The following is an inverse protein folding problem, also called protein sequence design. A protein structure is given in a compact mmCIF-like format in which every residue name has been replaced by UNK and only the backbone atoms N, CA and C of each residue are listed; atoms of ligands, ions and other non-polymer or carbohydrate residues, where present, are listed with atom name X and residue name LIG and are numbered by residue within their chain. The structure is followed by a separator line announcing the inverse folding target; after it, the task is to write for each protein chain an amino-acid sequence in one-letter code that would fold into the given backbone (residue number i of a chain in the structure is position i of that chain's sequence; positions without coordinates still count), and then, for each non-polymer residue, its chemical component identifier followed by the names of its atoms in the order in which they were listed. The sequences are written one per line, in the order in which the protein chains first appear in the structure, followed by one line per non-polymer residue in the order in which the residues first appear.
data_IF_436315838759
#
_entry.id   IF_436315838759
#
_cell.length_a   1.000
_cell.length_b   1.000
_cell.length_c   1.000
_cell.angle_alpha   90.00
_cell.angle_beta   90.00
_cell.angle_gamma   90.00
#
_symmetry.space_group_name_H-M   'P 1'
#
loop_
_entity.id
_entity.type
_entity.pdbx_description
1 polymer ?
#
# COMPACT_ATOMS: atom_id res chain seq x y z
N UNK A 1 26.18 -40.95 -73.75
CA UNK A 1 25.29 -40.12 -72.68
C UNK A 1 26.09 -39.49 -71.26
N UNK A 2 26.80 -40.44 -70.74
CA UNK A 2 27.36 -39.60 -69.54
C UNK A 2 28.87 -38.75 -69.66
N UNK A 3 29.17 -39.21 -70.73
CA UNK A 3 30.30 -38.93 -71.13
C UNK A 3 30.80 -37.12 -71.72
N UNK A 4 29.26 -36.70 -72.58
CA UNK A 4 28.73 -35.53 -72.62
C UNK A 4 28.25 -34.58 -71.49
N UNK A 5 27.56 -35.05 -70.61
CA UNK A 5 27.47 -34.63 -69.27
C UNK A 5 29.10 -34.06 -68.37
N UNK A 6 29.50 -35.13 -68.58
CA UNK A 6 30.88 -35.03 -67.89
C UNK A 6 31.54 -33.37 -68.42
N UNK A 7 31.73 -33.72 -69.59
CA UNK A 7 32.59 -32.75 -70.35
C UNK A 7 31.56 -31.36 -70.41
N UNK A 8 30.34 -30.94 -70.11
CA UNK A 8 29.32 -30.26 -69.88
C UNK A 8 29.94 -29.55 -68.65
N UNK A 9 29.98 -30.43 -67.78
CA UNK A 9 30.39 -30.43 -66.56
C UNK A 9 31.58 -29.46 -66.10
N UNK A 10 32.55 -29.93 -67.28
CA UNK A 10 33.64 -29.36 -67.14
C UNK A 10 34.16 -28.01 -67.63
N UNK A 11 33.44 -27.60 -68.69
CA UNK A 11 33.61 -26.72 -69.45
C UNK A 11 32.45 -25.54 -69.10
N UNK A 12 31.49 -26.05 -68.11
CA UNK A 12 30.57 -25.00 -67.13
C UNK A 12 31.48 -24.60 -66.32
N UNK A 13 32.38 -25.36 -65.45
CA UNK A 13 33.55 -25.39 -64.41
C UNK A 13 34.46 -24.65 -64.80
N UNK A 14 35.00 -24.58 -65.79
CA UNK A 14 36.10 -23.88 -66.31
C UNK A 14 36.10 -22.18 -66.75
N UNK A 15 34.07 -22.16 -67.30
CA UNK A 15 33.98 -21.02 -67.67
C UNK A 15 33.43 -20.00 -66.61
N UNK A 16 33.18 -20.35 -65.39
CA UNK A 16 32.44 -19.70 -64.24
C UNK A 16 33.85 -19.67 -63.36
N UNK A 17 34.81 -20.60 -63.58
CA UNK A 17 36.53 -20.51 -62.80
C UNK A 17 37.21 -19.21 -63.31
N UNK A 18 36.92 -18.95 -65.00
CA UNK A 18 37.60 -17.98 -66.05
C UNK A 18 37.24 -16.50 -65.94
N UNK A 19 36.00 -16.51 -65.81
CA UNK A 19 35.30 -15.59 -66.06
C UNK A 19 34.58 -14.59 -64.94
N UNK A 20 34.53 -15.56 -63.56
CA UNK A 20 33.65 -15.24 -62.81
C UNK A 20 32.39 -15.15 -62.38
N UNK A 21 31.55 -15.59 -61.54
CA UNK A 21 29.98 -15.17 -61.26
C UNK A 21 30.44 -13.46 -61.26
N UNK A 22 29.21 -12.93 -61.91
CA UNK A 22 28.75 -11.55 -62.37
C UNK A 22 29.17 -11.36 -60.00
N UNK A 23 29.38 -10.48 -59.79
CA UNK A 23 29.08 -9.94 -58.19
C UNK A 23 27.71 -9.50 -58.06
N UNK A 24 27.47 -11.01 -57.50
CA UNK A 24 25.65 -10.52 -57.01
C UNK A 24 26.44 -9.59 -55.70
N UNK A 25 25.32 -8.51 -55.62
CA UNK A 25 25.72 -7.86 -54.18
C UNK A 25 25.07 -8.79 -53.63
N UNK A 26 25.85 -9.83 -52.49
CA UNK A 26 24.57 -10.60 -51.52
C UNK A 26 26.11 -9.58 -50.33
N UNK A 27 25.46 -8.75 -50.23
CA UNK A 27 25.45 -8.56 -48.72
C UNK A 27 24.90 -8.74 -47.61
N UNK A 28 25.65 -9.73 -47.39
CA UNK A 28 25.59 -10.63 -46.38
C UNK A 28 25.49 -9.36 -45.31
N UNK A 29 24.61 -8.69 -44.88
CA UNK A 29 24.40 -8.14 -43.43
C UNK A 29 24.51 -8.84 -42.61
N UNK A 30 25.38 -8.62 -42.06
CA UNK A 30 25.85 -9.67 -40.70
C UNK A 30 24.61 -9.37 -39.63
N UNK A 31 23.81 -10.58 -39.32
CA UNK A 31 22.89 -10.36 -38.45
C UNK A 31 22.99 -9.43 -37.67
N UNK A 32 22.32 -8.40 -36.82
CA UNK A 32 22.84 -7.65 -35.60
C UNK A 32 22.76 -8.22 -34.27
N UNK A 33 22.29 -9.78 -34.65
CA UNK A 33 22.33 -10.62 -33.78
C UNK A 33 23.02 -10.85 -32.38
N UNK A 34 24.72 -10.45 -33.25
CA UNK A 34 25.90 -11.14 -32.39
C UNK A 34 26.15 -9.52 -31.59
N UNK A 35 25.53 -8.54 -31.89
CA UNK A 35 25.83 -7.55 -30.79
C UNK A 35 24.62 -7.48 -29.27
N UNK A 36 23.60 -8.22 -29.38
CA UNK A 36 22.45 -8.71 -29.10
C UNK A 36 23.14 -10.07 -27.87
N UNK A 37 24.14 -10.74 -28.15
CA UNK A 37 24.36 -12.15 -27.93
C UNK A 37 25.53 -11.61 -26.61
N UNK A 38 26.26 -10.45 -27.13
CA UNK A 38 27.18 -10.34 -25.75
C UNK A 38 26.78 -9.28 -25.03
N UNK A 39 25.70 -8.38 -25.17
CA UNK A 39 25.39 -7.78 -23.91
C UNK A 39 24.26 -9.18 -23.20
N UNK A 40 23.61 -10.00 -23.78
CA UNK A 40 23.38 -10.52 -23.12
C UNK A 40 24.22 -11.49 -22.37
N UNK A 41 25.18 -12.25 -22.62
CA UNK A 41 26.59 -12.53 -22.15
C UNK A 41 27.00 -11.69 -21.21
N UNK A 42 27.23 -10.42 -21.04
CA UNK A 42 27.53 -9.83 -19.70
C UNK A 42 26.38 -9.40 -19.04
N UNK A 43 25.38 -9.68 -19.08
CA UNK A 43 24.02 -9.55 -17.95
C UNK A 43 24.60 -11.46 -17.40
N UNK A 44 25.01 -12.21 -18.04
CA UNK A 44 24.68 -13.48 -17.12
C UNK A 44 26.15 -13.56 -16.61
N UNK A 45 27.23 -13.01 -16.95
CA UNK A 45 28.48 -13.35 -15.92
C UNK A 45 28.48 -12.08 -15.21
N UNK A 46 27.05 -11.78 -14.45
CA UNK A 46 26.90 -10.90 -13.37
C UNK A 46 27.77 -9.40 -13.64
N UNK A 47 28.15 -9.04 -15.05
CA UNK A 47 28.81 -7.35 -15.41
C UNK A 47 27.72 -6.93 -15.84
N UNK A 48 26.71 -6.31 -15.03
CA UNK A 48 25.59 -5.93 -15.78
C UNK A 48 25.92 -4.45 -16.17
N UNK A 49 27.03 -3.63 -15.51
CA UNK A 49 27.35 -1.94 -15.73
C UNK A 49 27.70 -2.37 -17.42
N UNK A 50 28.38 -3.12 -17.62
CA UNK A 50 29.09 -3.30 -18.79
C UNK A 50 28.11 -3.52 -20.11
N UNK A 51 27.31 -4.44 -19.25
CA UNK A 51 25.82 -5.10 -20.49
C UNK A 51 24.73 -3.39 -21.09
N UNK A 52 24.73 -3.06 -19.74
CA UNK A 52 24.29 -2.00 -19.64
C UNK A 52 24.31 -0.38 -20.96
N UNK A 53 25.29 -0.02 -20.91
CA UNK A 53 26.39 0.78 -21.53
C UNK A 53 26.92 -0.36 -22.85
N UNK A 54 27.13 -1.37 -23.02
CA UNK A 54 26.93 -1.57 -24.18
C UNK A 54 25.41 -1.67 -24.99
N UNK A 55 24.36 -2.06 -24.38
CA UNK A 55 22.78 -2.00 -24.95
C UNK A 55 22.57 -0.29 -25.51
N UNK A 56 23.34 0.70 -24.27
CA UNK A 56 22.69 1.80 -24.57
C UNK A 56 23.24 2.39 -25.80
N UNK A 57 24.54 1.90 -25.85
CA UNK A 57 25.20 2.52 -26.99
C UNK A 57 25.26 2.44 -28.41
N UNK A 58 24.29 1.19 -28.67
CA UNK A 58 24.55 0.57 -29.84
C UNK A 58 22.98 -0.13 -30.44
N UNK A 59 22.28 -0.03 -29.48
CA UNK A 59 20.59 0.11 -29.90
C UNK A 59 20.24 1.40 -30.18
N UNK A 60 20.02 1.35 -31.75
CA UNK A 60 18.82 2.60 -31.97
C UNK A 60 17.48 2.19 -31.54
N UNK A 61 17.07 3.43 -30.86
CA UNK A 61 15.54 3.47 -30.55
C UNK A 61 14.51 3.38 -31.74
N UNK A 62 13.67 2.42 -31.72
CA UNK A 62 12.59 2.06 -33.09
C UNK A 62 11.53 0.79 -32.47
N UNK A 63 10.25 1.50 -33.02
CA UNK A 63 9.43 0.22 -32.95
C UNK A 63 10.11 -0.98 -32.23
N UNK A 64 10.86 -1.76 -32.97
CA UNK A 64 11.36 -3.53 -32.92
C UNK A 64 12.21 -3.09 -31.48
N UNK A 65 12.86 -2.27 -30.73
CA UNK A 65 13.60 -2.33 -29.81
C UNK A 65 12.73 -1.64 -28.60
N UNK A 66 12.12 -1.09 -28.60
CA UNK A 66 11.53 -0.60 -27.48
C UNK A 66 10.94 -1.21 -26.37
N UNK A 67 10.93 -2.63 -26.52
CA UNK A 67 10.42 -3.32 -25.46
C UNK A 67 11.69 -3.86 -25.07
N UNK A 68 12.66 -4.04 -25.41
CA UNK A 68 14.32 -4.05 -24.77
C UNK A 68 14.42 -3.13 -23.72
N UNK A 69 14.30 -2.02 -24.50
CA UNK A 69 14.88 -0.42 -23.67
C UNK A 69 13.70 -0.46 -22.55
N UNK A 70 12.37 -0.44 -22.58
CA UNK A 70 11.93 -0.71 -21.48
C UNK A 70 12.06 -1.94 -20.35
N UNK A 71 12.32 -3.10 -20.83
CA UNK A 71 12.27 -4.20 -19.69
C UNK A 71 13.90 -3.74 -19.01
N UNK A 72 14.96 -3.18 -19.88
CA UNK A 72 16.29 -2.83 -19.44
C UNK A 72 16.35 -1.88 -18.12
N UNK A 73 15.40 -0.62 -18.66
CA UNK A 73 14.97 0.31 -17.51
C UNK A 73 14.25 0.11 -16.50
N UNK A 74 13.42 -0.59 -16.24
CA UNK A 74 12.14 -1.35 -15.17
C UNK A 74 13.38 -2.03 -14.88
N UNK A 75 14.55 -3.09 -15.08
CA UNK A 75 15.04 -3.70 -14.62
C UNK A 75 16.02 -3.30 -13.76
N UNK A 76 16.66 -1.82 -14.19
CA UNK A 76 17.61 -0.96 -13.32
C UNK A 76 16.93 -0.32 -12.15
N UNK A 77 15.46 0.23 -12.57
CA UNK A 77 14.68 0.53 -11.38
C UNK A 77 14.52 -0.35 -10.25
N UNK A 78 14.21 -1.74 -10.68
CA UNK A 78 14.41 -2.61 -9.72
C UNK A 78 15.29 -2.89 -8.88
N UNK A 79 16.88 -2.33 -9.70
CA UNK A 79 18.21 -2.49 -8.81
C UNK A 79 18.76 -1.36 -8.19
N UNK A 80 17.30 -0.23 -8.13
CA UNK A 80 17.97 1.22 -7.43
C UNK A 80 19.07 1.55 -8.38
N UNK A 81 19.05 1.39 -9.45
CA UNK A 81 20.08 2.25 -10.59
C UNK A 81 19.05 3.23 -11.59
N UNK A 82 18.62 4.12 -10.80
CA UNK A 82 17.18 4.90 -10.84
C UNK A 82 17.82 6.14 -11.71
N UNK A 83 18.98 6.60 -11.65
CA UNK A 83 19.56 7.79 -12.94
C UNK A 83 19.45 7.32 -14.03
N UNK A 84 20.23 5.52 -14.10
CA UNK A 84 20.21 5.10 -15.59
C UNK A 84 19.35 4.53 -16.22
N UNK A 85 18.27 3.81 -15.22
CA UNK A 85 16.64 3.84 -15.71
C UNK A 85 15.92 4.90 -16.63
N UNK A 86 15.92 6.39 -15.75
CA UNK A 86 15.20 7.77 -15.90
C UNK A 86 16.19 7.80 -17.58
N UNK A 87 17.67 7.77 -17.87
CA UNK A 87 18.40 8.21 -19.09
C UNK A 87 17.83 7.03 -20.37
N UNK A 88 17.23 6.19 -19.68
CA UNK A 88 17.30 4.83 -20.72
C UNK A 88 15.65 5.76 -21.31
N UNK A 89 14.62 5.55 -20.17
CA UNK A 89 13.21 6.27 -20.43
C UNK A 89 13.19 7.45 -21.28
N UNK A 90 14.11 8.41 -20.78
CA UNK A 90 14.17 9.80 -21.08
C UNK A 90 14.40 9.59 -22.91
N UNK A 91 15.64 9.18 -23.13
CA UNK A 91 16.10 9.03 -24.41
C UNK A 91 14.95 8.20 -25.76
N UNK A 92 14.38 7.52 -25.01
CA UNK A 92 12.88 6.92 -26.04
C UNK A 92 11.99 8.31 -26.23
N UNK A 93 11.74 8.76 -25.43
CA UNK A 93 10.90 10.39 -25.87
C UNK A 93 11.78 11.08 -26.70
N UNK A 94 12.96 11.10 -26.92
CA UNK A 94 13.29 12.19 -28.26
C UNK A 94 13.00 11.19 -29.33
N UNK A 95 13.10 10.26 -29.73
CA UNK A 95 12.52 9.61 -30.60
C UNK A 95 11.51 10.14 -31.65
N UNK A 96 11.88 10.45 -32.81
CA UNK A 96 10.73 10.66 -33.51
C UNK A 96 10.19 9.66 -34.66
N UNK A 97 10.35 8.06 -34.14
CA UNK A 97 10.17 7.02 -34.90
C UNK A 97 8.88 6.50 -34.40
N UNK A 98 8.98 6.61 -32.44
CA UNK A 98 8.32 5.63 -31.90
C UNK A 98 6.20 7.06 -32.62
N UNK A 99 5.38 5.75 -32.04
CA UNK A 99 3.97 5.99 -32.64
C UNK A 99 3.40 6.61 -30.74
N UNK A 100 2.70 8.08 -30.81
CA UNK A 100 1.70 8.21 -29.59
C UNK A 100 1.69 7.02 -28.96
N UNK A 101 1.40 6.27 -28.77
CA UNK A 101 1.00 5.10 -27.96
C UNK A 101 2.38 4.43 -27.18
N UNK A 102 3.35 4.37 -28.30
CA UNK A 102 4.67 3.81 -27.69
C UNK A 102 5.45 5.20 -26.94
N UNK A 103 5.27 6.40 -27.40
CA UNK A 103 5.80 7.67 -26.46
C UNK A 103 5.09 7.72 -24.97
N UNK A 104 3.60 7.39 -24.87
CA UNK A 104 3.00 7.16 -23.71
C UNK A 104 3.26 5.85 -22.85
N UNK A 105 3.98 5.06 -23.76
CA UNK A 105 4.07 4.05 -22.70
C UNK A 105 6.08 4.66 -21.93
N UNK A 106 6.43 4.88 -22.69
CA UNK A 106 7.82 5.40 -23.00
C UNK A 106 7.59 6.42 -21.41
N UNK A 107 6.60 7.13 -21.74
CA UNK A 107 5.77 8.15 -20.20
C UNK A 107 5.87 7.81 -19.36
N UNK A 108 4.82 7.06 -19.29
CA UNK A 108 4.46 6.22 -17.84
C UNK A 108 5.48 5.70 -17.14
N UNK A 109 6.50 5.15 -17.62
CA UNK A 109 7.41 4.27 -17.24
C UNK A 109 8.55 5.35 -16.58
N UNK A 110 8.92 6.55 -17.47
CA UNK A 110 9.55 7.46 -16.93
C UNK A 110 9.05 7.97 -15.58
N UNK A 111 7.63 8.08 -15.86
CA UNK A 111 7.05 8.80 -14.31
C UNK A 111 7.66 7.90 -13.02
N UNK A 112 7.25 6.42 -13.75
CA UNK A 112 7.45 5.15 -12.36
C UNK A 112 8.97 5.41 -12.19
N UNK A 113 10.16 5.55 -12.96
CA UNK A 113 11.51 5.96 -12.49
C UNK A 113 11.45 6.86 -11.51
N UNK A 114 10.70 8.41 -12.09
CA UNK A 114 10.92 9.50 -11.27
C UNK A 114 10.40 9.06 -9.68
N UNK A 115 9.00 8.57 -9.71
CA UNK A 115 8.31 8.02 -8.59
C UNK A 115 9.71 7.24 -7.40
N UNK A 116 9.93 6.17 -8.34
CA UNK A 116 10.76 5.43 -7.62
C UNK A 116 12.14 6.24 -6.60
N UNK A 117 12.73 7.39 -7.63
CA UNK A 117 13.89 8.67 -7.12
C UNK A 117 12.92 9.55 -5.97
N UNK A 118 11.44 9.48 -5.87
CA UNK A 118 10.86 10.45 -4.99
C UNK A 118 10.80 11.86 -5.10
N UNK A 119 10.97 11.50 -6.89
CA UNK A 119 10.66 13.24 -7.58
C UNK A 119 9.49 13.34 -8.32
N UNK A 120 8.80 13.31 -7.16
CA UNK A 120 6.89 13.49 -7.17
C UNK A 120 6.34 14.83 -8.09
N UNK A 121 7.61 15.80 -8.10
CA UNK A 121 6.82 17.22 -8.91
C UNK A 121 6.94 16.55 -10.84
N UNK A 122 7.88 15.88 -11.03
CA UNK A 122 8.16 15.42 -12.10
C UNK A 122 7.03 14.41 -12.50
N UNK A 123 7.25 13.56 -11.73
CA UNK A 123 5.51 12.04 -11.82
C UNK A 123 4.49 12.72 -12.02
N UNK A 124 3.87 13.99 -11.57
CA UNK A 124 3.07 14.60 -10.90
C UNK A 124 2.52 15.17 -12.70
N UNK A 125 3.67 16.23 -13.24
CA UNK A 125 3.67 16.67 -14.20
C UNK A 125 3.23 15.94 -15.61
N UNK A 126 4.42 14.81 -15.53
CA UNK A 126 3.84 13.42 -16.99
C UNK A 126 2.83 12.88 -16.80
N UNK A 127 1.89 12.32 -15.40
CA UNK A 127 0.92 11.85 -15.36
C UNK A 127 -0.28 12.71 -15.55
N UNK A 128 -0.42 13.93 -14.98
CA UNK A 128 -1.36 15.00 -15.50
C UNK A 128 -1.69 15.39 -16.51
N UNK A 129 -1.00 15.39 -17.74
CA UNK A 129 -0.75 15.51 -19.50
C UNK A 129 -1.11 14.26 -19.55
N UNK A 130 -0.84 13.19 -19.29
CA UNK A 130 -0.92 11.84 -19.68
C UNK A 130 -2.67 11.54 -19.45
N UNK A 131 -3.12 11.96 -18.55
CA UNK A 131 -4.63 11.94 -18.10
C UNK A 131 -5.42 13.07 -19.46
N UNK A 132 -4.66 14.10 -19.42
CA UNK A 132 -5.48 15.67 -19.51
C UNK A 132 -5.10 14.78 -21.32
N UNK A 133 -4.68 14.35 -21.98
CA UNK A 133 -4.49 14.04 -24.17
C UNK A 133 -5.34 12.88 -23.92
N UNK A 134 -5.58 12.25 -22.79
CA UNK A 134 -6.51 11.06 -23.03
C UNK A 134 -5.79 9.60 -23.22
N UNK A 135 -4.72 9.77 -23.05
CA UNK A 135 -3.62 8.39 -23.32
C UNK A 135 -4.53 6.77 -23.04
N UNK A 136 -3.40 6.18 -24.02
CA UNK A 136 -3.59 4.57 -24.07
C UNK A 136 -3.71 4.14 -22.41
N UNK A 137 -2.27 4.64 -21.99
CA UNK A 137 -2.48 4.46 -21.01
C UNK A 137 -2.57 5.23 -19.57
N UNK A 138 -4.10 5.55 -19.73
CA UNK A 138 -4.48 7.01 -18.95
C UNK A 138 -4.71 6.46 -17.17
N UNK A 139 -5.38 4.89 -17.28
CA UNK A 139 -6.14 4.21 -16.43
C UNK A 139 -4.57 3.74 -15.25
N UNK A 140 -3.59 3.12 -15.80
CA UNK A 140 -2.50 3.19 -15.48
C UNK A 140 -1.86 4.67 -14.74
N UNK A 141 -2.00 5.81 -15.35
CA UNK A 141 -1.25 6.81 -15.25
C UNK A 141 -2.36 7.56 -14.02
N UNK A 142 -3.82 7.31 -13.93
CA UNK A 142 -4.21 7.80 -13.03
C UNK A 142 -4.11 7.21 -11.33
N UNK A 143 -3.81 5.45 -11.40
CA UNK A 143 -3.29 4.57 -10.26
C UNK A 143 -1.50 5.48 -9.72
N UNK A 144 -1.01 5.73 -10.70
CA UNK A 144 0.30 5.71 -10.24
C UNK A 144 0.21 7.41 -9.80
N UNK A 145 -0.84 8.36 -10.08
CA UNK A 145 -1.23 9.94 -9.51
C UNK A 145 -1.88 9.80 -8.54
N UNK A 146 -2.84 8.55 -7.97
CA UNK A 146 -3.16 8.45 -7.03
C UNK A 146 -2.14 7.98 -6.01
N UNK A 147 -0.88 7.48 -5.74
CA UNK A 147 -0.21 6.75 -5.27
C UNK A 147 0.91 8.07 -4.78
N UNK A 148 1.29 8.85 -6.01
CA UNK A 148 1.70 10.64 -5.69
C UNK A 148 0.77 11.46 -5.01
N UNK A 149 -0.29 11.63 -4.47
CA UNK A 149 -1.26 12.26 -4.07
C UNK A 149 -1.70 11.47 -2.66
N UNK A 150 -1.44 10.43 -2.50
CA UNK A 150 -1.68 9.62 -1.54
C UNK A 150 0.15 9.90 -0.11
N UNK A 151 1.03 9.83 -1.04
CA UNK A 151 2.28 10.08 -0.73
C UNK A 151 2.86 11.39 -0.18
N UNK A 152 2.38 12.54 -0.82
CA UNK A 152 2.01 13.29 -1.04
C UNK A 152 0.88 14.51 0.48
N UNK A 153 0.44 12.96 0.82
CA UNK A 153 -0.82 13.67 1.30
C UNK A 153 -1.93 14.97 0.68
N UNK A 154 -2.07 14.92 -0.12
CA UNK A 154 -3.05 15.88 -0.98
C UNK A 154 -4.01 14.98 -1.05
N UNK A 155 -5.40 15.34 0.01
CA UNK A 155 -6.22 14.16 0.00
C UNK A 155 -7.47 14.67 -1.19
N UNK A 156 -7.64 16.18 -1.08
CA UNK A 156 -8.23 16.48 -2.31
C UNK A 156 -7.96 16.37 -3.81
N UNK A 157 -6.77 16.60 -3.84
CA UNK A 157 -6.38 16.22 -5.72
C UNK A 157 -6.34 14.47 -5.43
N UNK A 158 -6.06 13.51 -4.81
CA UNK A 158 -6.30 11.93 -4.66
C UNK A 158 -7.91 11.72 -4.64
N UNK A 159 -8.94 12.59 -4.24
CA UNK A 159 -10.23 12.32 -4.43
C UNK A 159 -10.87 12.64 -5.51
N UNK A 160 -10.25 13.78 -5.88
CA UNK A 160 -10.45 14.01 -7.61
C UNK A 160 -10.37 13.14 -8.31
N UNK A 161 -9.16 12.54 -8.71
CA UNK A 161 -8.24 11.55 -9.20
C UNK A 161 -9.16 10.17 -9.15
N UNK A 162 -9.20 10.31 -7.81
CA UNK A 162 -10.20 8.55 -7.61
C UNK A 162 -11.35 8.51 -8.58
N UNK A 163 -12.15 9.79 -8.47
CA UNK A 163 -13.52 10.04 -9.16
C UNK A 163 -13.57 10.04 -10.61
N UNK A 164 -12.31 10.40 -11.27
CA UNK A 164 -12.07 10.03 -12.74
C UNK A 164 -11.45 8.67 -12.50
N UNK A 165 -10.38 8.11 -11.99
CA UNK A 165 -10.52 6.62 -11.98
C UNK A 165 -11.90 5.95 -12.00
N UNK A 166 -12.71 5.72 -10.94
CA UNK A 166 -14.16 5.25 -10.93
C UNK A 166 -14.56 4.95 -11.97
N UNK A 167 -14.70 6.44 -12.49
CA UNK A 167 -15.45 5.79 -13.82
C UNK A 167 -14.76 5.12 -15.53
N UNK A 168 -14.26 4.96 -14.75
CA UNK A 168 -12.96 4.16 -16.21
C UNK A 168 -12.94 2.79 -15.57
N UNK A 169 -13.28 2.50 -14.53
CA UNK A 169 -13.18 1.32 -13.81
C UNK A 169 -14.47 0.18 -14.32
N UNK A 170 -14.44 -0.84 -14.78
CA UNK A 170 -15.50 -1.93 -15.03
C UNK A 170 -15.66 -3.20 -13.78
N UNK A 171 -14.67 -3.34 -13.29
CA UNK A 171 -14.48 -4.49 -12.21
C UNK A 171 -15.00 -3.54 -10.67
N UNK A 172 -16.62 -4.29 -10.68
CA UNK A 172 -17.37 -4.41 -8.91
C UNK A 172 -16.04 -4.13 -7.86
N UNK A 173 -15.10 -4.81 -8.03
CA UNK A 173 -14.39 -5.78 -6.64
C UNK A 173 -13.35 -4.05 -6.75
N UNK A 174 -12.29 -3.62 -8.02
CA UNK A 174 -12.05 -2.50 -8.19
C UNK A 174 -12.76 -1.16 -7.58
N UNK A 175 -13.71 -1.36 -8.26
CA UNK A 175 -14.43 0.10 -7.89
C UNK A 175 -14.79 0.07 -5.83
N UNK A 176 -15.29 -1.42 -5.65
CA UNK A 176 -15.08 -1.44 -4.49
C UNK A 176 -14.17 -1.08 -3.83
N UNK A 177 -13.03 -1.41 -3.67
CA UNK A 177 -11.85 -0.94 -3.31
C UNK A 177 -11.04 0.53 -3.38
N UNK A 178 -11.62 0.73 -4.48
CA UNK A 178 -11.32 2.35 -4.59
C UNK A 178 -12.15 3.51 -4.13
N UNK A 179 -13.37 3.15 -3.35
CA UNK A 179 -14.39 3.75 -2.88
C UNK A 179 -14.18 3.45 -1.55
N UNK A 180 -13.45 2.65 -1.11
CA UNK A 180 -13.11 2.32 0.49
C UNK A 180 -11.98 2.84 0.41
N UNK A 181 -11.36 3.45 -0.35
CA UNK A 181 -10.24 4.37 -0.20
C UNK A 181 -9.96 6.15 -0.41
N UNK A 182 -11.38 6.17 -1.35
CA UNK A 182 -12.10 7.16 -0.67
C UNK A 182 -12.76 7.72 -0.14
N UNK A 183 -13.29 6.76 0.80
CA UNK A 183 -14.18 7.00 2.09
C UNK A 183 -12.84 7.53 2.95
N UNK A 184 -11.72 6.90 2.76
CA UNK A 184 -10.64 7.18 4.18
C UNK A 184 -9.78 8.59 3.59
N UNK A 185 -9.63 8.90 2.06
CA UNK A 185 -9.41 10.39 1.57
C UNK A 185 -10.24 11.50 2.29
N UNK A 186 -11.95 11.05 2.52
CA UNK A 186 -12.49 11.97 3.09
C UNK A 186 -12.24 12.43 4.66
N UNK A 187 -12.41 10.96 5.23
CA UNK A 187 -11.58 11.11 6.57
C UNK A 187 -10.39 11.89 7.07
N UNK A 188 -9.25 11.96 6.20
CA UNK A 188 -8.09 12.92 6.26
C UNK A 188 -8.82 14.27 6.23
N UNK A 189 -9.39 14.77 5.09
CA UNK A 189 -10.20 15.82 4.84
C UNK A 189 -11.00 16.01 6.06
N UNK A 190 -11.76 15.28 7.02
CA UNK A 190 -12.62 15.50 7.89
C UNK A 190 -11.60 15.78 9.28
N UNK A 191 -10.66 14.83 9.15
CA UNK A 191 -9.74 15.17 10.30
C UNK A 191 -9.52 16.89 10.86
N UNK A 192 -8.60 17.15 9.39
CA UNK A 192 -7.60 18.41 9.57
C UNK A 192 -8.83 19.20 9.27
N UNK A 193 -10.29 19.40 9.31
CA UNK A 193 -11.36 20.63 9.21
C UNK A 193 -11.94 20.67 10.62
N UNK A 194 -11.88 19.17 10.92
CA UNK A 194 -11.96 19.06 12.68
C UNK A 194 -11.21 19.56 13.26
N UNK A 195 -9.62 19.38 13.08
CA UNK A 195 -8.72 20.16 13.74
C UNK A 195 -8.21 21.46 13.52
N UNK A 196 -8.90 22.20 12.48
CA UNK A 196 -9.05 23.34 12.48
C UNK A 196 -9.96 24.36 13.21
N UNK A 197 -11.39 23.49 13.93
CA UNK A 197 -11.96 23.88 14.18
C UNK A 197 -13.08 24.81 12.72
N UNK A 198 -13.26 23.73 11.58
CA UNK A 198 -14.02 23.95 10.80
C UNK A 198 -15.08 22.87 10.54
N UNK A 199 -15.58 22.56 11.47
CA UNK A 199 -16.54 21.36 11.89
C UNK A 199 -18.02 21.12 11.05
N UNK A 200 -18.43 22.29 10.63
CA UNK A 200 -19.66 21.71 9.27
C UNK A 200 -19.05 21.19 8.36
N UNK A 201 -17.51 21.61 7.40
CA UNK A 201 -16.64 21.07 6.77
C UNK A 201 -16.35 19.55 7.28
N UNK A 202 -15.80 19.11 8.28
CA UNK A 202 -15.69 18.03 8.87
C UNK A 202 -16.94 17.24 8.57
N UNK A 203 -18.28 17.53 8.76
CA UNK A 203 -18.93 17.04 8.68
C UNK A 203 -19.56 16.83 7.27
N UNK A 204 -19.48 17.43 6.31
CA UNK A 204 -20.07 17.40 5.13
C UNK A 204 -18.64 16.33 4.46
N UNK A 205 -17.36 16.03 4.61
CA UNK A 205 -16.78 15.15 4.39
C UNK A 205 -17.04 14.17 5.01
N UNK A 206 -17.44 13.77 6.39
CA UNK A 206 -17.82 12.66 6.59
C UNK A 206 -19.21 12.02 6.48
N UNK A 207 -19.99 13.11 5.59
CA UNK A 207 -21.46 12.30 4.85
C UNK A 207 -20.70 12.11 3.85
N UNK A 208 -20.04 12.48 3.06
CA UNK A 208 -19.01 11.69 1.76
C UNK A 208 -18.29 11.00 2.03
N UNK A 209 -17.44 10.41 3.17
CA UNK A 209 -17.26 9.40 3.62
C UNK A 209 -18.20 7.90 3.39
N UNK A 210 -19.32 8.00 4.14
CA UNK A 210 -20.27 7.40 4.50
C UNK A 210 -21.06 7.22 3.11
N UNK A 211 -20.95 8.22 2.14
CA UNK A 211 -21.22 7.83 0.39
C UNK A 211 -20.53 6.65 -0.41
N UNK A 212 -19.74 6.56 0.50
CA UNK A 212 -18.31 6.03 -0.47
C UNK A 212 -18.68 4.66 -0.01
N UNK A 213 -18.59 4.64 1.15
CA UNK A 213 -18.49 3.36 2.10
C UNK A 213 -19.42 3.42 3.25
N UNK A 214 -20.49 3.14 3.40
CA UNK A 214 -21.57 2.93 4.59
C UNK A 214 -21.13 2.45 5.91
N UNK A 215 -20.12 1.56 6.38
CA UNK A 215 -19.51 1.04 7.16
C UNK A 215 -18.03 1.88 7.09
N UNK A 216 -17.79 3.01 7.08
CA UNK A 216 -16.03 3.28 7.53
C UNK A 216 -16.63 3.37 8.41
N UNK A 217 -15.71 2.47 9.61
CA UNK A 217 -15.32 2.90 10.91
C UNK A 217 -14.55 3.75 11.03
N UNK A 218 -13.68 4.29 10.76
CA UNK A 218 -13.26 5.76 10.50
C UNK A 218 -13.97 6.83 10.80
N UNK A 219 -14.40 6.99 9.57
CA UNK A 219 -15.91 7.68 9.37
C UNK A 219 -16.73 8.06 10.79
N UNK A 220 -17.46 6.94 11.59
CA UNK A 220 -18.07 6.74 12.53
C UNK A 220 -17.07 7.29 14.05
N UNK A 221 -16.12 6.77 13.88
CA UNK A 221 -15.21 7.10 14.86
C UNK A 221 -15.18 8.68 15.44
N UNK A 222 -14.65 9.38 13.83
CA UNK A 222 -14.51 10.96 13.65
C UNK A 222 -15.96 11.67 13.85
N UNK A 223 -17.24 11.00 13.45
CA UNK A 223 -17.94 11.66 13.66
C UNK A 223 -18.74 11.65 15.33
N UNK A 224 -18.20 10.58 16.20
CA UNK A 224 -18.38 10.29 17.19
C UNK A 224 -17.98 12.02 17.67
N UNK A 225 -16.66 11.66 17.41
CA UNK A 225 -15.89 12.80 18.21
C UNK A 225 -16.06 13.92 18.00
N UNK A 226 -16.94 14.24 16.75
CA UNK A 226 -17.47 15.79 15.86
C UNK A 226 -19.06 15.74 17.21
N UNK A 227 -19.69 15.07 17.15
CA UNK A 227 -20.78 14.68 18.05
C UNK A 227 -20.65 15.10 19.55
N UNK A 228 -19.75 14.23 20.39
CA UNK A 228 -19.45 14.95 21.46
C UNK A 228 -19.37 16.24 21.95
N UNK A 229 -18.71 17.07 20.66
CA UNK A 229 -18.20 18.59 20.70
C UNK A 229 -19.53 19.20 20.69
N UNK A 230 -20.81 18.78 19.94
CA UNK A 230 -22.04 19.82 19.39
C UNK A 230 -22.97 19.71 20.07
N UNK A 231 -23.20 17.59 20.44
CA UNK A 231 -24.50 17.37 20.69
C UNK A 231 -24.71 16.61 22.13
N UNK A 232 -22.91 16.57 22.74
CA UNK A 232 -22.83 15.76 24.02
C UNK A 232 -22.35 13.96 24.23
N UNK A 233 -21.99 13.56 25.18
CA UNK A 233 -21.52 12.75 24.96
C UNK A 233 -22.33 11.07 25.40
N UNK A 234 -23.69 11.67 25.60
CA UNK A 234 -24.64 10.05 24.91
C UNK A 234 -24.74 9.65 23.82
N UNK A 235 -24.73 10.83 22.84
CA UNK A 235 -25.11 10.59 21.36
C UNK A 235 -23.76 10.34 20.39
N UNK A 236 -22.95 10.71 21.46
CA UNK A 236 -21.26 10.19 20.57
C UNK A 236 -21.40 8.57 21.27
N UNK A 237 -21.49 8.38 22.16
CA UNK A 237 -21.20 7.00 22.78
C UNK A 237 -22.33 5.73 21.62
N UNK A 238 -23.52 6.46 21.66
CA UNK A 238 -24.29 5.69 20.30
C UNK A 238 -23.76 5.25 18.84
N UNK A 239 -23.04 6.87 18.55
CA UNK A 239 -22.66 6.68 17.26
C UNK A 239 -21.21 5.49 17.54
N UNK A 240 -20.02 5.85 18.98
CA UNK A 240 -19.17 4.80 18.77
C UNK A 240 -20.06 3.17 18.56
N UNK A 241 -21.17 3.19 19.60
CA UNK A 241 -21.19 1.55 19.98
C UNK A 241 -22.00 0.74 18.42
N UNK A 242 -22.23 1.75 17.40
CA UNK A 242 -22.91 1.21 16.31
C UNK A 242 -21.61 0.72 15.21
N UNK A 243 -20.26 0.87 15.67
CA UNK A 243 -19.27 0.37 14.79
C UNK A 243 -19.27 -1.41 15.11
N UNK A 244 -19.41 -1.68 16.19
CA UNK A 244 -20.13 -3.29 16.55
C UNK A 244 -20.63 -4.01 15.17
N UNK A 245 -21.45 -3.17 14.82
CA UNK A 245 -22.31 -3.42 13.47
C UNK A 245 -21.26 -3.41 12.01
N UNK A 246 -20.78 -2.58 11.76
CA UNK A 246 -20.06 -2.65 10.91
C UNK A 246 -18.49 -2.84 10.71
N UNK A 247 -18.19 -2.94 11.55
CA UNK A 247 -16.31 -3.95 12.21
C UNK A 247 -16.07 -4.63 13.06
N UNK A 248 -16.65 -5.56 13.94
CA UNK A 248 -16.63 -6.08 14.98
C UNK A 248 -15.08 -6.16 15.43
N UNK A 249 -14.62 -6.45 14.26
CA UNK A 249 -12.73 -6.55 14.61
C UNK A 249 -12.28 -5.30 14.62
N UNK A 250 -12.53 -3.98 14.23
CA UNK A 250 -12.14 -2.47 14.46
C UNK A 250 -13.25 -1.81 15.76
N UNK A 251 -13.74 -2.73 16.16
CA UNK A 251 -14.65 -2.12 17.59
C UNK A 251 -13.63 -1.64 18.63
N UNK A 252 -12.59 -2.73 19.26
CA UNK A 252 -11.72 -1.82 19.97
C UNK A 252 -10.72 -0.66 19.85
N UNK A 253 -11.25 0.39 18.42
CA UNK A 253 -10.60 1.44 18.07
C UNK A 253 -11.89 2.51 18.59
N UNK A 254 -13.04 2.16 18.59
CA UNK A 254 -14.43 3.05 19.29
C UNK A 254 -14.34 2.83 20.72
N UNK A 255 -13.73 1.54 21.29
CA UNK A 255 -13.69 1.43 22.78
C UNK A 255 -12.66 2.54 23.21
N UNK A 256 -11.68 2.55 22.49
CA UNK A 256 -10.24 3.50 23.25
C UNK A 256 -11.10 5.16 23.07
N UNK A 257 -11.99 5.54 22.15
CA UNK A 257 -13.14 6.50 22.25
C UNK A 257 -13.58 6.83 23.77
N UNK A 258 -14.90 5.40 23.70
CA UNK A 258 -15.15 5.37 25.02
C UNK A 258 -14.92 5.37 26.14
N UNK A 259 -13.77 5.21 26.52
CA UNK A 259 -12.83 5.16 27.41
C UNK A 259 -12.61 6.87 28.14
N UNK A 260 -12.46 7.34 27.20
CA UNK A 260 -12.12 8.82 27.45
C UNK A 260 -13.58 9.77 27.96
N UNK A 261 -15.05 9.25 27.38
CA UNK A 261 -16.50 9.17 27.79
C UNK A 261 -16.44 8.86 29.81
N UNK A 262 -18.16 9.40 29.75
CA UNK A 262 -18.19 8.90 31.32
C UNK A 262 -18.88 7.30 31.17
N UNK A 263 -18.57 6.37 32.21
CA UNK A 263 -18.77 5.05 32.28
C UNK A 263 -20.51 5.24 32.42
N UNK A 264 -21.30 4.38 31.96
CA UNK A 264 -23.01 4.36 32.08
C UNK A 264 -23.09 2.72 32.13
N UNK A 265 -23.78 2.10 32.62
CA UNK A 265 -24.34 0.61 32.12
C UNK A 265 -25.01 0.18 31.55
N UNK A 266 -25.48 0.83 30.47
CA UNK A 266 -25.60 -0.08 29.42
C UNK A 266 -24.86 0.20 28.18
N UNK A 267 -23.68 1.38 28.41
CA UNK A 267 -22.83 1.33 27.24
C UNK A 267 -21.44 0.10 27.97
N UNK A 268 -21.33 -0.34 29.46
CA UNK A 268 -20.69 -1.27 29.75
C UNK A 268 -21.17 -2.36 29.50
N UNK A 269 -22.69 -2.91 29.26
CA UNK A 269 -23.18 -3.94 28.83
C UNK A 269 -23.29 -4.12 27.57
N UNK A 270 -23.09 -3.21 26.45
CA UNK A 270 -22.90 -3.66 24.92
C UNK A 270 -21.27 -3.73 24.56
N UNK A 271 -20.11 -3.35 25.47
CA UNK A 271 -19.16 -3.63 25.66
C UNK A 271 -18.44 -4.91 26.04
N UNK A 272 -19.23 -5.03 26.94
CA UNK A 272 -19.01 -6.57 27.94
C UNK A 272 -19.73 -7.78 26.64
N UNK A 273 -20.77 -7.31 25.93
CA UNK A 273 -21.20 -8.40 24.94
C UNK A 273 -20.32 -8.91 23.85
N UNK A 274 -19.77 -7.46 23.27
CA UNK A 274 -18.48 -7.67 22.12
C UNK A 274 -17.36 -8.09 23.15
N UNK A 275 -17.15 -7.63 24.16
CA UNK A 275 -15.95 -8.50 24.85
C UNK A 275 -16.20 -9.70 24.61
N UNK A 276 -16.83 -10.56 24.86
CA UNK A 276 -17.55 -12.33 25.36
C UNK A 276 -16.78 -12.59 24.14
N UNK A 277 -17.37 -12.11 22.86
CA UNK A 277 -16.97 -13.10 21.11
C UNK A 277 -15.82 -12.04 20.70
N UNK A 278 -15.22 -11.10 20.65
CA UNK A 278 -14.24 -10.59 20.44
C UNK A 278 -13.43 -9.95 21.11
N UNK A 279 -12.59 -10.58 22.00
CA UNK A 279 -12.06 -9.93 23.05
C UNK A 279 -10.62 -9.06 22.30
N UNK A 280 -10.77 -7.85 22.82
CA UNK A 280 -9.81 -7.27 22.88
C UNK A 280 -9.20 -6.34 24.25
N UNK A 281 -7.67 -5.88 24.30
CA UNK A 281 -7.33 -5.35 24.61
C UNK A 281 -7.77 -3.87 24.89
N UNK A 282 -8.32 -3.10 24.39
CA UNK A 282 -8.78 -1.88 24.72
C UNK A 282 -10.26 -2.18 25.31
N UNK A 283 -10.83 -3.41 24.93
CA UNK A 283 -12.31 -3.62 25.74
C UNK A 283 -11.80 -4.31 27.65
N UNK A 284 -10.93 -5.23 27.36
CA UNK A 284 -10.45 -5.59 28.35
C UNK A 284 -10.61 -4.26 29.42
N UNK A 285 -9.10 -3.33 29.57
CA UNK A 285 -9.45 -2.06 30.01
C UNK A 285 -10.79 -1.79 30.47
N UNK A 286 -11.21 -1.12 29.09
CA UNK A 286 -12.91 -0.30 29.94
C UNK A 286 -13.68 -1.01 30.58
N UNK A 287 -13.55 -2.35 30.50
CA UNK A 287 -14.50 -3.26 31.54
C UNK A 287 -14.19 -3.13 32.58
N UNK A 288 -13.00 -3.71 33.06
CA UNK A 288 -12.64 -3.11 33.91
C UNK A 288 -12.51 -1.86 35.02
N UNK A 289 -12.38 -0.72 34.08
CA UNK A 289 -12.35 0.60 34.56
C UNK A 289 -13.93 0.74 34.83
N UNK A 290 -14.54 0.64 34.01
CA UNK A 290 -16.36 0.95 34.10
C UNK A 290 -17.34 -0.04 35.17
N UNK A 291 -16.67 -1.29 35.42
CA UNK A 291 -17.15 -1.94 36.48
C UNK A 291 -16.37 -1.76 38.01
N UNK A 292 -15.08 -0.85 37.84
CA UNK A 292 -14.82 -0.47 39.27
C UNK A 292 -15.62 0.88 39.61
N UNK A 293 -15.87 1.85 38.41
CA UNK A 293 -16.17 3.00 38.44
C UNK A 293 -18.17 3.14 38.97
N UNK A 294 -18.92 2.00 38.25
CA UNK A 294 -20.30 1.98 38.16
C UNK A 294 -20.03 0.74 39.69
N UNK A 295 -19.84 0.02 39.79
CA UNK A 295 -20.44 -0.79 40.92
C UNK A 295 -18.78 -0.74 42.23
N UNK A 296 -18.41 -1.71 42.10
CA UNK A 296 -17.21 -1.58 42.58
C UNK A 296 -15.48 -2.08 42.92
N UNK A 297 -14.57 -2.31 43.48
CA UNK A 297 -13.48 -2.50 43.22
C UNK A 297 -13.55 -4.13 43.59
N UNK A 298 -14.75 -4.71 44.44
CA UNK A 298 -14.72 -6.18 44.44
C UNK A 298 -15.31 -7.00 43.49
N UNK A 299 -16.33 -6.16 42.64
CA UNK A 299 -16.89 -6.86 41.55
C UNK A 299 -15.42 -6.60 40.27
N UNK A 300 -15.01 -5.53 39.86
CA UNK A 300 -13.86 -5.45 39.29
C UNK A 300 -12.70 -6.57 39.40
N UNK A 301 -12.34 -6.92 40.56
CA UNK A 301 -11.53 -7.90 41.26
C UNK A 301 -12.03 -9.16 40.56
N UNK A 302 -13.42 -9.82 41.12
CA UNK A 302 -13.94 -10.78 40.26
C UNK A 302 -13.76 -10.54 38.58
N UNK A 303 -14.33 -9.54 37.95
CA UNK A 303 -13.58 -9.53 36.64
C UNK A 303 -12.58 -10.32 36.53
N UNK A 304 -11.62 -9.14 37.29
CA UNK A 304 -10.02 -9.63 36.53
C UNK A 304 -9.76 -11.07 36.94
N UNK A 305 -10.32 -11.93 38.12
CA UNK A 305 -10.04 -13.08 38.08
C UNK A 305 -10.25 -13.87 37.29
N UNK A 306 -11.65 -13.78 36.80
CA UNK A 306 -12.47 -14.88 35.37
C UNK A 306 -11.83 -14.37 34.17
N UNK A 307 -11.16 -12.69 33.68
CA UNK A 307 -10.63 -13.14 32.82
C UNK A 307 -8.89 -13.38 32.38
N UNK A 308 -8.09 -13.37 33.69
CA UNK A 308 -7.17 -13.93 33.40
C UNK A 308 -7.11 -15.84 33.88
N UNK A 309 -8.52 -16.22 34.34
CA UNK A 309 -8.76 -17.54 34.48
C UNK A 309 -9.12 -18.25 32.75
N UNK A 310 -9.67 -17.53 32.55
CA UNK A 310 -10.61 -17.84 31.33
C UNK A 310 -9.98 -17.42 30.00
N UNK A 311 -9.64 -16.50 30.04
CA UNK A 311 -8.78 -15.82 28.42
C UNK A 311 -7.36 -15.20 29.22
N UNK A 312 -6.01 -15.69 29.11
CA UNK A 312 -5.35 -15.52 29.63
C UNK A 312 -4.28 -14.37 29.04
N UNK A 313 -4.19 -13.44 29.25
CA UNK A 313 -3.47 -12.25 28.84
C UNK A 313 -2.34 -11.75 29.78
N UNK A 314 -1.45 -11.33 29.04
CA UNK A 314 0.06 -10.20 30.02
C UNK A 314 -0.62 -9.32 30.47
N UNK A 315 -1.53 -8.40 29.98
CA UNK A 315 -2.16 -7.43 30.23
C UNK A 315 -3.11 -7.61 31.35
N UNK A 316 -3.90 -8.67 31.18
CA UNK A 316 -4.86 -8.75 32.19
C UNK A 316 -3.91 -9.84 33.95
N UNK A 317 -3.01 -10.12 33.61
CA UNK A 317 -1.74 -10.32 34.66
C UNK A 317 -1.30 -9.56 35.27
N UNK A 318 -0.71 -8.36 34.49
CA UNK A 318 -0.10 -7.42 34.84
C UNK A 318 -1.28 -6.80 36.03
N UNK A 319 -2.38 -6.31 34.93
CA UNK A 319 -3.36 -5.85 36.07
C UNK A 319 -3.68 -6.12 37.71
N UNK A 320 -4.18 -7.41 37.47
CA UNK A 320 -4.38 -8.90 38.35
C UNK A 320 -3.26 -8.67 39.38
N UNK A 321 -1.63 -8.76 39.06
CA UNK A 321 -0.62 -8.75 40.01
C UNK A 321 -0.40 -6.97 40.64
N UNK A 322 -1.02 -5.80 39.78
CA UNK A 322 -0.87 -4.80 40.43
C UNK A 322 -1.77 -4.77 41.90
N UNK A 323 -2.77 -4.85 41.60
CA UNK A 323 -3.94 -4.89 42.38
C UNK A 323 -4.00 -5.84 44.12
N UNK A 324 -3.14 -6.56 43.69
CA UNK A 324 -3.79 -8.14 44.83
C UNK A 324 -2.88 -7.41 45.87
N UNK A 325 -3.18 -7.55 47.31
CA UNK A 325 -2.28 -6.92 48.68
C UNK A 325 -1.11 -7.41 48.61
N UNK A 326 -0.53 -6.95 49.11
CA UNK A 326 1.21 -7.16 48.88
C UNK A 326 1.54 -7.96 50.27
N UNK A 327 1.46 -9.30 50.85
CA UNK A 327 1.77 -9.81 51.76
C UNK A 327 3.58 -9.76 51.89
N UNK A 328 3.92 -9.58 52.84
CA UNK A 328 5.69 -8.84 52.65
C UNK A 328 6.68 -9.83 52.26
N UNK A 329 6.03 -11.20 52.54
CA UNK A 329 7.02 -12.30 52.25
C UNK A 329 7.51 -12.42 50.44
N UNK A 330 6.45 -11.78 49.85
CA UNK A 330 6.30 -11.95 48.21
C UNK A 330 6.48 -10.88 47.19
N UNK A 331 6.64 -9.52 48.54
CA UNK A 331 6.81 -7.93 47.36
C UNK A 331 8.06 -8.48 46.65
N UNK A 332 9.22 -9.25 46.63
CA UNK A 332 10.34 -8.86 45.92
C UNK A 332 10.36 -10.04 44.49
N UNK A 333 9.28 -10.90 44.62
CA UNK A 333 8.96 -11.71 43.83
C UNK A 333 8.24 -11.34 42.59
N UNK A 334 6.88 -10.64 43.21
CA UNK A 334 6.09 -9.89 42.68
C UNK A 334 6.33 -8.67 41.79
N UNK A 335 7.25 -8.41 42.20
CA UNK A 335 7.71 -7.29 41.74
C UNK A 335 9.22 -7.52 40.76
N UNK A 336 9.77 -8.51 40.48
CA UNK A 336 10.18 -9.45 39.67
C UNK A 336 9.76 -9.71 38.50
N UNK A 337 8.68 -10.20 38.91
CA UNK A 337 7.40 -10.88 37.77
C UNK A 337 6.93 -9.97 37.25
N UNK A 338 6.37 -8.99 38.22
CA UNK A 338 5.85 -7.63 37.20
C UNK A 338 6.84 -6.87 36.58
N UNK A 339 7.99 -6.20 36.80
CA UNK A 339 9.00 -5.86 35.72
C UNK A 339 9.19 -6.43 35.04
N UNK A 340 9.54 -8.03 34.73
CA UNK A 340 9.30 -8.91 33.51
C UNK A 340 8.21 -8.64 32.55
N UNK A 341 6.74 -8.79 33.46
CA UNK A 341 5.75 -8.82 32.30
C UNK A 341 5.82 -7.77 31.49
N UNK A 342 5.75 -6.25 32.31
CA UNK A 342 6.18 -4.89 31.43
C UNK A 342 7.21 -4.86 30.69
N UNK A 343 8.40 -5.46 30.78
CA UNK A 343 9.44 -5.20 30.07
C UNK A 343 8.78 -6.23 28.83
N UNK A 344 8.50 -7.35 28.70
CA UNK A 344 7.74 -8.03 27.62
C UNK A 344 6.36 -7.42 27.21
N UNK A 345 5.84 -6.50 27.65
CA UNK A 345 4.76 -5.82 27.49
C UNK A 345 4.81 -4.91 26.14
N UNK A 346 6.24 -3.98 26.99
CA UNK A 346 7.10 -2.81 26.28
C UNK A 346 7.01 -3.11 24.68
N UNK A 347 7.79 -4.35 24.68
CA UNK A 347 8.39 -4.83 23.57
C UNK A 347 7.69 -5.49 22.34
N UNK A 348 6.67 -5.48 22.63
CA UNK A 348 5.25 -5.97 21.97
C UNK A 348 4.56 -5.24 20.64
N UNK A 349 4.49 -5.34 19.68
CA UNK A 349 3.74 -4.88 18.78
C UNK A 349 1.83 -5.06 19.10
N UNK A 350 1.45 -3.93 19.43
CA UNK A 350 -0.22 -3.78 19.68
C UNK A 350 -1.11 -4.15 18.41
N UNK A 351 -0.75 -3.86 17.33
CA UNK A 351 -1.13 -4.18 15.86
C UNK A 351 -0.95 -4.86 14.91
N UNK A 352 -1.42 -5.24 14.07
CA UNK A 352 -0.88 -5.84 12.47
C UNK A 352 -1.54 -5.68 11.47
N UNK A 353 -0.73 -5.84 10.92
CA UNK A 353 -1.66 -5.67 9.46
C UNK A 353 -2.18 -6.77 8.75
N UNK A 354 -3.11 -7.05 8.38
CA UNK A 354 -3.99 -8.70 7.77
C UNK A 354 -3.44 -9.14 6.65
N UNK A 355 -2.65 -7.47 5.57
CA UNK A 355 -2.98 -8.14 4.43
C UNK A 355 -1.12 -8.26 4.13
N UNK A 356 -0.39 -7.60 4.95
CA UNK A 356 1.27 -7.38 4.64
C UNK A 356 2.08 -7.87 6.18
N UNK A 357 1.32 -8.42 7.24
CA UNK A 357 2.42 -8.46 8.35
C UNK A 357 2.89 -7.57 8.67
N UNK A 358 2.81 -6.45 9.19
CA UNK A 358 3.48 -5.30 8.96
C UNK A 358 2.96 -5.20 10.61
N UNK A 359 3.99 -4.71 11.76
CA UNK A 359 3.72 -4.68 12.99
C UNK A 359 4.00 -3.30 13.40
N UNK A 360 3.06 -2.79 14.64
CA UNK A 360 3.56 -1.75 15.30
C UNK A 360 2.80 -1.44 16.17
N UNK A 361 3.24 -0.17 17.41
CA UNK A 361 2.37 0.02 18.47
C UNK A 361 1.65 1.23 18.63
N UNK A 362 1.02 1.73 17.23
CA UNK A 362 -0.02 2.59 17.43
C UNK A 362 -0.70 1.90 15.98
N UNK A 363 -2.39 2.22 16.17
CA UNK A 363 -2.99 2.35 14.90
C UNK A 363 -2.57 3.18 13.53
N UNK A 364 -2.63 2.59 12.41
CA UNK A 364 -2.47 3.33 11.58
C UNK A 364 -3.95 2.58 10.60
N UNK A 365 -4.75 3.73 9.88
CA UNK A 365 -5.57 3.59 8.97
C UNK A 365 -4.79 3.07 7.46
N UNK A 366 -3.98 3.69 7.53
CA UNK A 366 -2.89 3.33 6.18
C UNK A 366 -1.42 2.61 6.47
N UNK A 367 -2.00 1.54 6.14
CA UNK A 367 -0.73 0.44 6.51
C UNK A 367 0.69 1.26 5.85
N UNK A 368 1.69 1.27 6.70
CA UNK A 368 2.80 2.12 6.06
C UNK A 368 3.62 1.42 5.30
N UNK A 369 3.17 0.40 5.30
CA UNK A 369 4.13 -0.80 4.66
C UNK A 369 3.41 -1.28 3.04
N UNK A 370 2.35 -1.64 3.18
CA UNK A 370 1.68 -1.97 1.58
C UNK A 370 0.73 -1.39 1.31
N UNK A 371 0.51 0.06 2.18
CA UNK A 371 -0.47 0.76 2.02
C UNK A 371 -2.03 0.84 1.36
N UNK A 372 -2.24 -0.64 2.50
CA UNK A 372 -4.00 -0.93 2.08
C UNK A 372 -4.69 0.19 3.50
N UNK A 373 -5.42 0.55 3.15
CA UNK A 373 -6.37 1.50 4.34
C UNK A 373 -7.00 0.28 4.93
N UNK A 374 -7.26 0.54 5.76
CA UNK A 374 -8.32 -0.44 6.92
C UNK A 374 -8.13 -1.67 7.50
N UNK A 375 -6.74 -2.62 7.26
CA UNK A 375 -5.89 -3.00 7.34
C UNK A 375 -5.19 -3.79 9.15
N UNK A 376 -5.12 -2.59 9.35
CA UNK A 376 -4.16 -2.79 10.68
C UNK A 376 -5.34 -3.43 11.72
N UNK A 377 -5.31 -4.25 12.70
CA UNK A 377 -6.31 -5.07 14.01
C UNK A 377 -5.23 -5.03 14.91
N UNK A 378 -5.86 -4.44 16.54
CA UNK A 378 -5.40 -4.61 17.40
C UNK A 378 -5.40 -6.21 17.83
N UNK A 379 -4.18 -7.03 18.31
CA UNK A 379 -3.80 -7.96 18.84
C UNK A 379 -4.33 -8.04 20.50
N UNK A 380 -4.98 -9.66 20.39
CA UNK A 380 -5.13 -9.73 21.72
C UNK A 380 -4.52 -10.88 22.34
N UNK A 381 -4.28 -11.16 23.55
CA UNK A 381 -3.81 -12.60 24.08
C UNK A 381 -2.46 -12.79 24.30
N UNK A 382 -1.59 -11.68 23.58
CA UNK A 382 -0.61 -12.13 23.43
C UNK A 382 0.38 -11.16 24.45
#
# INVERSE_FOLDING_TARGET
MLYVVLVLALAIGWWLGKYGLPNLPFSWQRPRSHQYLKGFTYLINEQSDAAVDSFLSQLDVNPKTLEMHIAIGSMLRRKGELERAIRIHQNLLESATLSDAELSLAQLELARDFYSAGILDRVENILSDMVNRDSLYRQEALHLLLDVYRDLQQWQDALDTANILRRLLSSAEEIKGLSDAMAHYCCQLAEEAIEQSHDADGEKYLAKAFSYDANCVRASILKARLIRKTAGEAQAKQQLLCVADQDVSLFSESVVELELLSFEPETLQAVDRVHQHQPSQSSFIYLYKAISALQDEAAAQQFLLREVSARPSLTALDTYLERQPVEKTNAEVRGVVRHTLQAMLARRDRYVCRNCGFRGNQMHWLCPKCKRWGEIRQRYGL
#
